data_IF_610688691383
#
_entry.id   IF_610688691383
#
_cell.length_a   1.000
_cell.length_b   1.000
_cell.length_c   1.000
_cell.angle_alpha   90.00
_cell.angle_beta   90.00
_cell.angle_gamma   90.00
#
_symmetry.space_group_name_H-M   'P 1'
#
loop_
_entity.id
_entity.type
_entity.pdbx_description
1 polymer ?
#
# COMPACT_ATOMS: atom_id res chain seq x y z
N UNK A 1 16.62 -31.67 50.13
CA UNK A 1 16.78 -30.36 50.71
C UNK A 1 15.19 -29.89 49.28
N UNK A 2 14.44 -29.91 49.89
CA UNK A 2 13.57 -28.41 50.65
C UNK A 2 12.72 -27.91 49.92
N UNK A 3 11.96 -27.88 49.67
CA UNK A 3 10.79 -27.17 50.48
C UNK A 3 10.87 -25.94 50.83
N UNK A 4 9.72 -24.27 50.32
CA UNK A 4 8.19 -25.02 50.39
C UNK A 4 7.53 -23.92 50.50
N UNK A 5 6.58 -23.80 49.17
CA UNK A 5 4.80 -23.46 50.09
C UNK A 5 4.85 -22.42 50.85
N UNK A 6 3.81 -21.48 50.65
CA UNK A 6 2.54 -21.36 49.69
C UNK A 6 1.94 -19.88 49.95
N UNK A 7 0.82 -19.89 49.62
CA UNK A 7 -0.31 -19.04 50.01
C UNK A 7 0.10 -17.35 50.85
N UNK A 8 -1.35 -16.79 51.12
CA UNK A 8 -2.54 -16.88 50.47
C UNK A 8 -3.61 -15.60 51.78
N UNK A 9 -4.27 -14.81 50.92
CA UNK A 9 -5.38 -13.67 51.50
C UNK A 9 -5.28 -12.86 52.13
N UNK A 10 -6.37 -11.80 51.81
CA UNK A 10 -7.52 -11.28 52.81
C UNK A 10 -7.17 -10.60 53.79
N UNK A 11 -8.32 -9.12 54.42
CA UNK A 11 -9.32 -8.87 54.58
C UNK A 11 -9.47 -7.48 54.57
N UNK A 12 -10.81 -7.13 53.89
CA UNK A 12 -11.47 -5.96 54.26
C UNK A 12 -11.51 -5.28 55.58
N UNK A 13 -11.61 -4.03 55.41
CA UNK A 13 -12.38 -2.81 56.47
C UNK A 13 -12.88 -2.02 55.84
N UNK A 14 -14.23 -0.95 56.47
CA UNK A 14 -14.66 0.19 56.42
C UNK A 14 -14.53 1.05 57.61
N UNK A 15 -14.20 2.17 57.42
CA UNK A 15 -15.10 3.21 58.09
C UNK A 15 -15.93 4.39 57.78
N UNK A 16 -16.48 5.24 58.09
CA UNK A 16 -17.65 5.32 58.83
C UNK A 16 -18.73 5.96 59.08
N UNK A 17 -20.16 6.18 59.68
CA UNK A 17 -21.18 7.09 59.77
C UNK A 17 -20.85 7.95 59.71
N UNK A 18 -21.64 9.64 59.18
CA UNK A 18 -22.27 10.84 60.03
C UNK A 18 -23.60 10.86 59.92
N UNK A 19 -24.38 10.78 61.43
CA UNK A 19 -25.73 11.23 61.50
C UNK A 19 -25.78 12.78 61.61
N UNK A 20 -27.43 12.95 61.88
CA UNK A 20 -28.51 14.35 62.64
C UNK A 20 -28.80 14.85 61.67
N UNK A 21 -30.70 15.47 61.62
CA UNK A 21 -31.29 15.47 62.64
C UNK A 21 -33.06 15.39 62.08
N UNK A 22 -34.16 14.69 62.89
CA UNK A 22 -35.63 15.16 62.38
C UNK A 22 -35.15 16.32 62.63
N UNK A 23 -36.70 16.79 62.11
CA UNK A 23 -37.71 17.56 62.80
C UNK A 23 -39.39 16.97 62.16
N UNK A 24 -40.44 17.32 62.33
CA UNK A 24 -41.42 16.87 62.86
C UNK A 24 -42.95 17.62 62.15
N UNK A 25 -43.82 16.52 61.05
CA UNK A 25 -45.23 16.98 61.01
C UNK A 25 -45.77 18.30 60.28
N UNK A 26 -46.48 18.25 59.05
CA UNK A 26 -47.66 18.29 59.63
C UNK A 26 -48.41 17.75 58.00
N UNK A 27 -49.72 17.40 58.14
CA UNK A 27 -50.68 16.31 57.34
C UNK A 27 -51.78 17.42 56.99
N UNK A 28 -51.87 17.27 55.23
CA UNK A 28 -53.59 16.98 54.61
C UNK A 28 -53.30 16.24 53.10
N UNK A 29 -54.67 16.21 52.53
CA UNK A 29 -54.85 14.54 52.58
C UNK A 29 -54.47 13.96 50.64
N UNK A 30 -55.08 12.76 50.23
CA UNK A 30 -55.15 11.72 49.30
C UNK A 30 -55.03 12.49 47.83
N UNK A 31 -54.69 12.28 47.01
CA UNK A 31 -54.45 11.77 45.50
C UNK A 31 -53.91 10.94 45.32
N UNK A 32 -54.13 9.99 44.75
CA UNK A 32 -53.37 8.69 44.09
C UNK A 32 -52.69 9.53 42.70
N UNK A 33 -51.51 9.93 42.37
CA UNK A 33 -50.89 9.91 41.00
C UNK A 33 -51.18 8.77 40.23
N UNK A 34 -52.24 8.51 39.50
CA UNK A 34 -52.18 7.96 38.18
C UNK A 34 -50.72 7.50 37.61
N UNK A 35 -49.89 6.80 37.89
CA UNK A 35 -48.58 6.02 37.23
C UNK A 35 -48.62 6.03 36.06
N UNK A 36 -48.20 7.01 35.23
CA UNK A 36 -47.52 7.19 33.70
C UNK A 36 -46.83 5.41 33.68
N UNK A 37 -47.39 4.79 32.63
CA UNK A 37 -46.91 3.50 32.57
C UNK A 37 -45.19 3.52 31.37
N UNK A 38 -44.39 3.94 32.71
CA UNK A 38 -42.66 3.87 31.64
C UNK A 38 -42.57 2.46 31.64
N UNK A 39 -43.08 1.70 30.56
CA UNK A 39 -42.65 0.31 30.88
C UNK A 39 -42.93 0.29 28.65
N UNK A 40 -42.53 0.90 27.97
CA UNK A 40 -42.99 0.96 26.48
C UNK A 40 -41.53 1.55 25.75
N UNK A 41 -40.87 2.04 26.48
CA UNK A 41 -40.00 2.93 26.00
C UNK A 41 -38.89 2.18 25.97
N UNK A 42 -38.33 1.55 26.58
CA UNK A 42 -36.91 0.35 26.65
C UNK A 42 -36.97 -0.55 25.86
N UNK A 43 -38.41 -1.46 25.93
CA UNK A 43 -37.98 -2.53 24.55
C UNK A 43 -37.65 -2.01 23.24
N UNK A 44 -38.76 -1.42 22.80
CA UNK A 44 -38.07 -0.51 21.11
C UNK A 44 -36.91 -0.56 20.88
N UNK A 45 -36.23 0.63 21.96
CA UNK A 45 -34.78 0.82 22.23
C UNK A 45 -33.79 -0.71 21.75
N UNK A 46 -34.06 -1.59 22.37
CA UNK A 46 -33.08 -2.67 22.72
C UNK A 46 -33.38 -3.79 21.44
N UNK A 47 -34.86 -3.63 21.35
CA UNK A 47 -35.23 -4.02 19.75
C UNK A 47 -34.53 -3.54 18.76
N UNK A 48 -34.40 -2.47 18.43
CA UNK A 48 -33.37 -1.79 17.22
C UNK A 48 -31.49 -2.07 17.35
N UNK A 49 -31.62 -1.97 18.96
CA UNK A 49 -30.03 -2.59 19.17
C UNK A 49 -29.60 -3.66 18.58
N UNK A 50 -30.62 -4.76 18.92
CA UNK A 50 -30.42 -5.95 18.49
C UNK A 50 -30.72 -5.98 16.89
N UNK A 51 -31.34 -5.34 16.16
CA UNK A 51 -31.71 -5.66 15.40
C UNK A 51 -30.64 -4.92 14.33
N UNK A 52 -29.67 -3.85 14.91
CA UNK A 52 -28.59 -3.37 14.14
C UNK A 52 -27.02 -4.37 14.59
N UNK A 53 -27.12 -4.94 15.51
CA UNK A 53 -26.24 -5.72 16.09
C UNK A 53 -26.23 -7.15 15.07
N UNK A 54 -27.48 -7.82 14.70
CA UNK A 54 -27.33 -8.41 13.62
C UNK A 54 -26.73 -7.79 12.05
N UNK A 55 -27.07 -6.96 11.95
CA UNK A 55 -26.86 -6.05 10.81
C UNK A 55 -25.25 -5.94 10.40
N UNK A 56 -24.52 -5.55 11.81
CA UNK A 56 -23.63 -5.27 11.87
C UNK A 56 -22.29 -6.84 11.49
N UNK A 57 -23.02 -7.84 12.52
CA UNK A 57 -22.45 -9.08 12.33
C UNK A 57 -22.47 -9.92 10.63
N UNK A 58 -23.40 -9.67 9.83
CA UNK A 58 -24.01 -9.93 8.65
C UNK A 58 -22.68 -9.41 8.00
N UNK A 59 -22.19 -7.74 8.02
CA UNK A 59 -21.74 -6.84 7.25
C UNK A 59 -20.18 -7.33 7.49
N UNK A 60 -19.82 -7.94 8.99
CA UNK A 60 -18.57 -8.55 9.60
C UNK A 60 -18.56 -9.84 8.44
N UNK A 61 -19.23 -10.34 8.45
CA UNK A 61 -19.13 -11.91 7.37
C UNK A 61 -18.89 -11.07 6.49
N UNK A 62 -19.62 -10.77 5.62
CA UNK A 62 -19.21 -10.05 3.99
C UNK A 62 -18.12 -9.80 4.23
N UNK A 63 -17.54 -8.81 4.46
CA UNK A 63 -16.15 -8.22 5.12
C UNK A 63 -14.86 -8.73 5.05
N UNK A 64 -14.93 -9.86 5.92
CA UNK A 64 -14.08 -10.86 6.06
C UNK A 64 -13.83 -11.43 4.54
N UNK A 65 -15.55 -12.26 4.05
CA UNK A 65 -15.22 -13.13 2.70
C UNK A 65 -14.76 -12.19 1.72
N UNK A 66 -14.93 -10.87 1.56
CA UNK A 66 -14.50 -9.72 0.86
C UNK A 66 -12.82 -9.78 1.11
N UNK A 67 -12.20 -9.78 1.89
CA UNK A 67 -11.22 -9.42 2.59
C UNK A 67 -10.12 -10.47 2.03
N UNK A 68 -10.83 -11.96 2.11
CA UNK A 68 -10.08 -13.27 1.59
C UNK A 68 -10.27 -13.18 0.36
N UNK A 69 -11.10 -12.39 -0.39
CA UNK A 69 -11.04 -12.78 -2.12
C UNK A 69 -10.00 -11.82 -2.47
N UNK A 70 -9.59 -10.25 -2.35
CA UNK A 70 -8.87 -9.46 -2.09
C UNK A 70 -7.78 -10.13 -2.23
N UNK A 71 -7.44 -10.61 -0.81
CA UNK A 71 -6.07 -11.61 -0.69
C UNK A 71 -5.67 -12.43 -2.17
N UNK A 72 -6.76 -13.26 -2.38
CA UNK A 72 -6.23 -14.04 -2.90
C UNK A 72 -6.21 -13.61 -4.37
N UNK A 73 -6.73 -13.06 -5.05
CA UNK A 73 -6.57 -11.83 -6.03
C UNK A 73 -5.66 -11.10 -6.14
N UNK A 74 -4.67 -10.72 -5.18
CA UNK A 74 -3.34 -10.27 -5.20
C UNK A 74 -2.25 -11.24 -5.54
N UNK A 75 -2.32 -12.48 -4.68
CA UNK A 75 -1.33 -13.68 -4.55
C UNK A 75 -1.66 -14.20 -6.45
N UNK A 76 -2.84 -14.25 -6.79
CA UNK A 76 -2.96 -14.79 -8.35
C UNK A 76 -2.07 -13.55 -9.20
N UNK A 77 -2.10 -11.84 -8.69
CA UNK A 77 -1.31 -10.84 -9.45
C UNK A 77 -0.04 -11.19 -9.37
N UNK A 78 0.33 -11.55 -8.14
CA UNK A 78 1.80 -11.78 -7.89
C UNK A 78 2.47 -12.86 -8.84
N UNK A 79 1.82 -13.97 -9.31
CA UNK A 79 2.23 -14.90 -10.11
C UNK A 79 2.24 -15.05 -11.03
N UNK A 80 1.43 -13.96 -12.14
CA UNK A 80 1.16 -13.49 -13.17
C UNK A 80 2.17 -12.95 -13.64
N UNK A 81 2.25 -11.66 -12.27
CA UNK A 81 4.01 -11.23 -12.44
C UNK A 81 5.41 -12.20 -12.54
N UNK A 82 5.08 -13.23 -11.96
CA UNK A 82 6.33 -14.12 -11.79
C UNK A 82 6.22 -14.62 -13.36
N UNK A 83 5.48 -14.81 -13.88
CA UNK A 83 5.40 -15.72 -14.81
C UNK A 83 5.78 -15.05 -15.99
N UNK A 84 5.03 -13.55 -16.19
CA UNK A 84 5.39 -12.61 -16.84
C UNK A 84 6.74 -12.81 -17.15
N UNK A 85 7.83 -12.27 -16.11
CA UNK A 85 8.86 -11.97 -15.90
C UNK A 85 9.61 -13.17 -16.31
N UNK A 86 9.39 -14.83 -16.49
CA UNK A 86 9.91 -15.77 -16.39
C UNK A 86 9.79 -15.80 -18.48
N UNK A 87 8.87 -15.50 -18.88
CA UNK A 87 8.16 -15.97 -20.14
C UNK A 87 9.59 -14.33 -20.74
N UNK A 88 9.06 -13.31 -20.55
CA UNK A 88 10.26 -12.25 -21.53
C UNK A 88 11.66 -12.61 -21.08
N UNK A 89 11.88 -13.03 -20.32
CA UNK A 89 13.21 -13.65 -19.57
C UNK A 89 13.78 -14.81 -20.52
N UNK A 90 12.73 -15.75 -21.09
CA UNK A 90 13.34 -16.79 -22.00
C UNK A 90 13.23 -15.95 -23.42
N UNK A 91 12.14 -15.42 -23.67
CA UNK A 91 11.81 -14.42 -24.88
C UNK A 91 13.14 -13.64 -25.22
N UNK A 92 13.66 -13.07 -24.24
CA UNK A 92 14.90 -11.99 -24.05
C UNK A 92 16.15 -13.48 -24.41
N UNK A 93 16.70 -14.49 -23.88
CA UNK A 93 17.62 -15.05 -23.73
C UNK A 93 18.42 -15.97 -24.94
N UNK A 94 16.68 -16.19 -24.81
CA UNK A 94 16.24 -17.39 -26.75
C UNK A 94 16.37 -16.30 -28.21
N UNK A 95 16.73 -15.12 -27.65
CA UNK A 95 16.20 -14.10 -28.87
C UNK A 95 15.46 -14.10 -29.49
N UNK A 96 14.33 -14.90 -29.29
CA UNK A 96 12.87 -15.10 -29.89
C UNK A 96 11.57 -13.84 -30.68
N UNK A 97 11.92 -12.68 -30.10
CA UNK A 97 11.56 -11.53 -30.27
C UNK A 97 11.93 -11.43 -31.34
N UNK A 98 13.58 -11.76 -32.39
CA UNK A 98 13.82 -11.52 -33.64
C UNK A 98 12.94 -12.40 -34.54
N UNK A 99 12.60 -13.40 -33.81
CA UNK A 99 12.14 -14.49 -34.87
C UNK A 99 10.37 -13.83 -35.02
N UNK A 100 10.04 -13.12 -34.64
CA UNK A 100 8.45 -12.02 -34.47
C UNK A 100 8.83 -11.04 -35.31
N UNK A 101 9.89 -10.48 -35.42
CA UNK A 101 10.08 -9.31 -36.42
C UNK A 101 11.24 -7.85 -35.89
N UNK A 102 11.12 -8.31 -34.00
CA UNK A 102 11.30 -7.01 -33.39
C UNK A 102 12.81 -6.79 -33.34
N UNK A 103 12.79 -5.42 -33.29
CA UNK A 103 14.75 -5.41 -32.86
C UNK A 103 15.44 -5.90 -32.05
N UNK A 104 14.40 -5.63 -30.37
CA UNK A 104 15.08 -5.80 -29.14
C UNK A 104 13.60 -6.38 -28.53
N UNK A 105 13.79 -6.43 -27.39
CA UNK A 105 12.77 -7.37 -26.47
C UNK A 105 11.80 -6.41 -25.90
N UNK A 106 12.41 -5.25 -25.94
CA UNK A 106 11.15 -4.08 -25.08
C UNK A 106 10.59 -3.50 -26.27
N UNK A 107 11.03 -2.87 -27.39
CA UNK A 107 9.93 -3.28 -28.57
C UNK A 107 8.45 -4.01 -28.82
N UNK A 108 8.88 -5.57 -28.32
CA UNK A 108 8.14 -6.30 -28.30
C UNK A 108 7.08 -6.19 -27.44
N UNK A 109 7.94 -6.36 -25.78
CA UNK A 109 7.57 -6.12 -24.46
C UNK A 109 6.13 -5.00 -24.43
N UNK A 110 6.40 -3.89 -25.30
CA UNK A 110 5.45 -2.24 -25.62
C UNK A 110 4.75 -2.60 -26.67
N UNK A 111 4.81 -3.17 -27.90
CA UNK A 111 3.55 -3.21 -28.73
C UNK A 111 2.68 -4.21 -29.02
N UNK A 112 3.55 -6.17 -28.02
CA UNK A 112 2.09 -6.75 -27.70
C UNK A 112 1.60 -6.77 -27.07
N UNK A 113 2.50 -6.31 -25.59
CA UNK A 113 1.54 -6.81 -24.14
C UNK A 113 1.63 -5.33 -23.10
N UNK A 114 1.78 -3.76 -23.97
CA UNK A 114 1.81 -2.79 -23.36
C UNK A 114 2.67 -2.84 -22.27
N UNK A 115 3.44 -3.30 -22.50
CA UNK A 115 4.97 -3.45 -20.90
C UNK A 115 6.08 -2.29 -21.47
N UNK A 116 6.04 -1.51 -20.47
CA UNK A 116 7.21 0.02 -20.47
C UNK A 116 8.80 -0.76 -20.54
N UNK A 117 9.35 -0.14 -21.56
CA UNK A 117 10.91 -0.66 -21.03
C UNK A 117 11.62 -0.96 -20.10
N UNK A 118 11.53 -0.14 -18.87
CA UNK A 118 11.62 -0.34 -17.51
C UNK A 118 11.52 -1.11 -17.01
N UNK A 119 9.54 -1.51 -16.40
CA UNK A 119 9.06 -2.80 -16.25
C UNK A 119 10.29 -4.30 -17.02
N UNK A 120 9.92 -4.29 -18.29
CA UNK A 120 10.42 -4.92 -18.93
C UNK A 120 12.06 -5.60 -18.57
N UNK A 121 12.68 -4.10 -18.16
CA UNK A 121 14.01 -4.42 -17.98
C UNK A 121 14.06 -4.89 -16.64
N UNK A 122 13.30 -4.42 -15.62
CA UNK A 122 13.00 -5.21 -14.04
C UNK A 122 12.89 -6.34 -14.50
N UNK A 123 11.71 -6.99 -14.72
CA UNK A 123 11.52 -8.25 -15.12
C UNK A 123 12.73 -9.43 -15.54
N UNK A 124 13.36 -8.70 -16.34
CA UNK A 124 14.60 -9.62 -16.94
C UNK A 124 15.70 -9.46 -15.70
N UNK A 125 16.12 -8.57 -15.36
CA UNK A 125 16.63 -8.78 -13.69
C UNK A 125 16.22 -9.43 -12.46
N UNK A 126 15.13 -9.17 -12.87
CA UNK A 126 14.19 -10.47 -11.64
C UNK A 126 14.96 -11.94 -11.55
N UNK A 127 14.53 -12.05 -13.04
CA UNK A 127 14.54 -13.61 -13.44
C UNK A 127 16.24 -13.88 -12.63
N UNK A 128 17.00 -12.81 -13.74
CA UNK A 128 18.92 -13.18 -13.75
C UNK A 128 19.33 -13.20 -12.34
N UNK A 129 18.62 -12.04 -11.63
CA UNK A 129 18.97 -12.59 -10.02
C UNK A 129 18.84 -13.41 -9.14
N UNK A 130 17.39 -13.42 -9.17
CA UNK A 130 16.49 -14.35 -7.68
C UNK A 130 15.93 -15.32 -8.53
N UNK A 131 16.05 -15.94 -9.59
CA UNK A 131 15.24 -17.23 -9.78
C UNK A 131 16.27 -18.59 -9.24
N UNK A 132 15.83 -19.40 -9.17
CA UNK A 132 16.22 -20.15 -8.52
C UNK A 132 17.08 -21.20 -10.05
N UNK A 133 18.08 -21.92 -9.53
CA UNK A 133 18.50 -22.88 -10.66
C UNK A 133 18.96 -24.16 -10.68
N UNK A 134 19.66 -24.87 -11.71
CA UNK A 134 20.08 -26.25 -11.14
C UNK A 134 20.93 -26.56 -11.38
N UNK A 135 21.41 -27.67 -11.19
CA UNK A 135 22.63 -28.37 -10.92
C UNK A 135 23.68 -27.54 -12.35
N UNK A 136 23.35 -27.55 -13.56
CA UNK A 136 23.89 -27.38 -14.44
C UNK A 136 23.80 -25.76 -15.00
N UNK A 137 23.11 -24.99 -13.87
CA UNK A 137 23.41 -23.56 -13.93
C UNK A 137 21.79 -23.10 -14.56
N UNK A 138 21.37 -23.45 -15.38
CA UNK A 138 20.13 -23.09 -15.95
C UNK A 138 19.19 -22.65 -15.06
N UNK A 139 18.44 -21.63 -15.52
CA UNK A 139 17.57 -21.18 -14.86
C UNK A 139 15.97 -22.13 -14.68
N UNK A 140 15.37 -22.04 -13.51
CA UNK A 140 14.19 -22.94 -13.18
C UNK A 140 13.04 -21.81 -13.29
N UNK A 141 11.67 -21.90 -13.99
CA UNK A 141 10.99 -21.03 -13.67
C UNK A 141 10.28 -20.96 -12.15
N UNK A 142 11.25 -20.94 -11.31
CA UNK A 142 10.98 -20.62 -9.91
C UNK A 142 11.86 -19.60 -9.40
N UNK A 143 10.88 -18.80 -8.47
CA UNK A 143 12.13 -17.56 -7.37
C UNK A 143 12.74 -18.06 -6.75
N UNK A 144 13.96 -17.75 -5.69
CA UNK A 144 14.57 -18.40 -4.94
C UNK A 144 13.44 -18.52 -3.52
N UNK A 145 13.70 -19.75 -3.13
CA UNK A 145 12.47 -20.44 -2.16
C UNK A 145 12.87 -19.54 -1.15
N UNK A 146 13.83 -18.73 -0.67
CA UNK A 146 13.64 -17.34 0.35
C UNK A 146 13.16 -16.42 -0.09
N UNK A 147 12.95 -16.50 -1.29
CA UNK A 147 12.44 -14.62 -1.99
C UNK A 147 10.95 -14.97 -2.29
N UNK A 148 10.36 -16.27 -2.38
CA UNK A 148 9.32 -16.16 -3.26
C UNK A 148 7.67 -15.65 -2.47
N UNK A 149 8.23 -15.48 -1.35
CA UNK A 149 6.98 -14.35 -0.89
C UNK A 149 6.97 -12.88 -0.58
N UNK A 150 8.20 -12.80 -1.14
CA UNK A 150 8.49 -11.28 -1.53
C UNK A 150 7.97 -10.83 -3.22
N UNK A 151 6.81 -9.71 -2.91
CA UNK A 151 5.99 -9.35 -3.50
C UNK A 151 6.78 -8.67 -4.89
N UNK A 152 7.04 -8.46 -6.59
CA UNK A 152 7.71 -8.08 -7.14
C UNK A 152 8.10 -6.58 -6.95
N UNK A 153 7.70 -5.70 -6.53
CA UNK A 153 8.01 -4.09 -6.24
C UNK A 153 9.56 -4.53 -4.90
N UNK A 154 8.84 -5.01 -4.24
CA UNK A 154 10.41 -5.73 -3.17
C UNK A 154 11.41 -6.44 -3.97
N UNK A 155 11.01 -7.46 -4.72
CA UNK A 155 12.41 -7.64 -5.61
C UNK A 155 13.01 -6.70 -6.36
N UNK A 156 12.35 -5.98 -6.93
CA UNK A 156 12.93 -4.94 -8.02
C UNK A 156 13.68 -4.34 -6.64
N UNK A 157 13.17 -3.32 -5.37
CA UNK A 157 13.74 -2.46 -4.62
C UNK A 157 14.70 -3.26 -4.14
N UNK A 158 15.53 -4.51 -3.98
CA UNK A 158 16.37 -5.43 -3.51
C UNK A 158 17.38 -5.81 -4.99
N UNK A 159 17.03 -5.52 -6.06
CA UNK A 159 17.53 -5.56 -7.16
C UNK A 159 19.17 -5.18 -6.91
N UNK A 160 20.12 -4.32 -6.23
CA UNK A 160 21.14 -3.94 -6.09
C UNK A 160 21.74 -4.33 -4.58
N UNK A 161 21.24 -5.25 -4.21
CA UNK A 161 21.96 -5.44 -2.46
C UNK A 161 22.76 -6.16 -2.57
N UNK A 162 23.42 -7.25 -4.00
CA UNK A 162 23.97 -8.74 -2.92
C UNK A 162 23.27 -9.74 -2.52
N UNK A 163 23.83 -10.87 -1.80
CA UNK A 163 23.35 -12.23 -1.77
C UNK A 163 23.85 -12.05 0.05
N UNK A 164 24.61 -11.77 0.46
CA UNK A 164 24.80 -11.57 1.94
C UNK A 164 23.79 -10.72 2.77
N UNK A 165 23.52 -9.42 2.00
CA UNK A 165 22.71 -9.04 2.71
C UNK A 165 21.65 -8.43 2.54
N UNK A 166 21.08 -9.58 1.48
CA UNK A 166 19.49 -10.26 1.53
C UNK A 166 19.08 -10.24 2.88
N UNK A 167 20.02 -11.04 3.93
CA UNK A 167 19.44 -12.11 5.16
C UNK A 167 18.86 -10.87 6.37
N UNK A 168 19.62 -9.51 5.89
CA UNK A 168 18.87 -8.54 6.25
C UNK A 168 17.66 -7.81 6.41
N UNK A 169 16.77 -8.33 5.00
CA UNK A 169 15.90 -7.83 4.72
C UNK A 169 14.39 -8.64 5.31
N UNK A 170 13.49 -8.27 5.43
CA UNK A 170 12.03 -9.23 5.63
C UNK A 170 11.14 -8.87 4.86
N UNK A 171 10.23 -9.84 4.20
CA UNK A 171 8.63 -9.73 3.83
C UNK A 171 7.97 -8.92 4.69
N UNK A 172 8.24 -8.69 5.66
CA UNK A 172 7.42 -7.74 6.58
C UNK A 172 7.68 -6.45 5.97
N UNK A 173 8.50 -6.01 5.58
CA UNK A 173 9.03 -4.74 5.66
C UNK A 173 8.87 -3.81 4.39
N UNK A 174 8.21 -2.83 4.19
CA UNK A 174 7.58 -1.92 3.27
C UNK A 174 8.28 -1.20 2.47
N UNK A 175 7.91 -1.45 1.34
CA UNK A 175 8.93 -1.25 -0.26
C UNK A 175 9.78 0.20 0.12
N UNK A 176 9.09 1.29 0.77
CA UNK A 176 10.01 2.37 1.22
C UNK A 176 11.44 2.47 2.02
N UNK A 177 11.13 1.34 3.33
CA UNK A 177 11.86 0.65 4.31
C UNK A 177 13.16 0.00 3.53
N UNK A 178 12.50 -0.95 3.00
CA UNK A 178 13.52 -1.30 1.84
C UNK A 178 13.91 -0.65 0.94
N UNK A 179 13.74 0.46 0.19
CA UNK A 179 14.33 1.27 -0.71
C UNK A 179 15.32 2.26 0.26
N UNK A 180 14.97 2.79 1.49
CA UNK A 180 15.66 3.20 2.64
C UNK A 180 16.63 2.71 2.92
N UNK A 181 16.95 1.19 3.24
CA UNK A 181 17.87 0.39 3.87
C UNK A 181 19.13 0.34 2.74
N UNK A 182 18.27 0.20 2.00
CA UNK A 182 19.37 -0.31 0.60
C UNK A 182 19.88 1.06 0.33
N UNK A 183 19.60 2.23 0.30
CA UNK A 183 20.08 3.50 0.01
C UNK A 183 21.27 3.93 1.26
N UNK A 184 20.91 3.40 2.70
CA UNK A 184 21.88 3.50 3.70
C UNK A 184 22.99 2.33 3.82
N UNK A 185 22.57 1.57 3.38
CA UNK A 185 23.41 0.08 2.99
C UNK A 185 24.94 0.78 2.18
N UNK A 186 24.36 1.47 0.99
CA UNK A 186 25.21 1.92 -0.27
C UNK A 186 25.74 3.79 -0.34
N UNK A 187 25.35 4.29 1.21
CA UNK A 187 25.70 5.51 1.52
C UNK A 187 25.53 6.92 0.85
N UNK A 188 25.16 8.10 1.39
CA UNK A 188 25.38 9.02 0.80
C UNK A 188 26.68 9.63 -0.11
N UNK A 189 27.12 8.84 -1.19
CA UNK A 189 27.76 8.86 -2.19
C UNK A 189 27.81 8.93 -3.79
N UNK A 190 27.48 10.52 -3.97
CA UNK A 190 27.90 10.87 -5.13
C UNK A 190 28.96 11.35 -5.85
N UNK A 191 29.41 11.18 -6.33
CA UNK A 191 30.60 11.65 -6.93
C UNK A 191 32.19 11.67 -6.73
N UNK A 192 33.05 10.56 -7.30
CA UNK A 192 33.87 10.64 -7.53
C UNK A 192 34.21 9.46 -9.02
N UNK A 193 35.12 9.08 -9.90
CA UNK A 193 35.91 10.57 -10.58
C UNK A 193 35.66 10.41 -11.86
N UNK A 194 35.93 11.84 -12.94
CA UNK A 194 35.89 11.79 -14.16
C UNK A 194 37.54 11.64 -14.62
N UNK A 195 38.08 10.96 -15.70
CA UNK A 195 39.41 10.66 -16.10
C UNK A 195 39.21 11.33 -17.28
N UNK A 196 40.10 12.60 -17.48
CA UNK A 196 39.50 13.41 -18.57
C UNK A 196 40.55 12.55 -19.35
N UNK A 197 40.21 12.32 -20.61
CA UNK A 197 41.27 11.80 -21.99
C UNK A 197 40.87 12.14 -22.71
N UNK A 198 41.68 12.64 -23.58
CA UNK A 198 41.51 13.65 -24.92
C UNK A 198 41.34 13.24 -26.35
N UNK A 199 40.53 13.63 -26.88
CA UNK A 199 40.12 13.07 -28.00
C UNK A 199 40.83 12.85 -29.10
N UNK A 200 41.16 11.44 -29.67
CA UNK A 200 41.72 11.31 -30.91
C UNK A 200 41.37 9.63 -31.25
N UNK A 201 40.02 10.13 -32.29
CA UNK A 201 40.13 9.37 -33.47
C UNK A 201 40.00 7.88 -33.65
N UNK A 202 39.41 6.92 -33.49
CA UNK A 202 39.30 5.33 -34.31
C UNK A 202 37.88 4.83 -34.33
N UNK A 203 37.57 4.66 -35.31
CA UNK A 203 36.33 3.82 -36.02
C UNK A 203 36.31 2.42 -35.12
N UNK A 204 35.16 1.80 -34.54
CA UNK A 204 34.72 0.63 -34.31
C UNK A 204 32.96 0.49 -33.27
N UNK A 205 32.11 -0.31 -33.61
CA UNK A 205 31.07 -0.51 -32.44
C UNK A 205 31.10 -1.57 -31.77
N UNK A 206 31.75 -1.41 -30.25
CA UNK A 206 31.75 -2.35 -29.15
C UNK A 206 31.13 -1.49 -27.91
N UNK A 207 30.05 -2.51 -27.80
CA UNK A 207 28.87 -1.93 -26.01
C UNK A 207 30.10 -2.02 -25.10
N UNK A 208 29.15 -0.69 -24.50
CA UNK A 208 29.62 -0.48 -22.78
C UNK A 208 27.96 0.62 -22.63
N UNK A 209 27.13 -0.62 -22.61
CA UNK A 209 25.85 0.40 -21.21
C UNK A 209 26.17 -0.10 -19.77
N UNK A 210 27.18 0.67 -19.43
CA UNK A 210 27.37 0.80 -18.31
C UNK A 210 26.40 1.69 -17.38
N UNK A 211 25.27 1.04 -16.76
CA UNK A 211 24.28 1.65 -16.34
C UNK A 211 24.23 2.41 -14.82
N UNK A 212 25.00 4.03 -15.50
CA UNK A 212 25.10 4.59 -13.94
C UNK A 212 24.03 4.92 -13.10
N UNK A 213 24.24 4.27 -11.78
CA UNK A 213 22.63 4.41 -10.90
C UNK A 213 22.35 6.21 -11.19
N UNK A 214 20.75 6.40 -11.33
CA UNK A 214 20.00 7.26 -11.03
C UNK A 214 19.18 6.97 -11.46
N UNK A 215 17.84 7.59 -10.04
CA UNK A 215 16.31 7.57 -10.98
C UNK A 215 16.02 6.33 -11.08
N UNK A 216 15.43 5.62 -10.00
CA UNK A 216 14.53 4.67 -9.25
C UNK A 216 13.02 5.21 -10.48
N UNK A 217 12.65 4.72 -11.48
CA UNK A 217 11.00 4.78 -11.94
C UNK A 217 10.35 4.30 -10.85
N UNK A 218 9.49 4.72 -9.85
CA UNK A 218 8.65 4.26 -9.33
C UNK A 218 7.36 4.14 -10.52
N UNK A 219 7.49 3.25 -10.58
CA UNK A 219 6.38 2.12 -11.52
C UNK A 219 5.36 2.90 -11.44
N UNK A 220 4.68 3.67 -12.67
CA UNK A 220 3.80 4.51 -12.51
C UNK A 220 2.32 4.50 -12.17
N UNK A 221 2.16 3.90 -11.15
CA UNK A 221 1.13 4.56 -10.15
C UNK A 221 1.83 5.92 -9.75
N UNK A 222 1.08 6.91 -10.58
CA UNK A 222 0.85 8.84 -10.00
C UNK A 222 0.45 8.08 -9.12
N UNK A 223 1.09 8.52 -7.29
CA UNK A 223 0.10 8.53 -6.60
C UNK A 223 -0.58 10.52 -6.70
N UNK A 224 -1.75 9.79 -7.01
CA UNK A 224 -2.39 11.12 -7.76
C UNK A 224 -2.70 11.92 -6.77
N UNK A 225 -2.29 12.68 -5.93
CA UNK A 225 -2.21 13.48 -5.23
C UNK A 225 -3.61 14.74 -5.10
N UNK A 226 -4.49 14.10 -5.23
CA UNK A 226 -6.00 14.70 -5.61
C UNK A 226 -6.63 15.29 -4.57
N UNK A 227 -6.50 16.88 -4.51
CA UNK A 227 -6.68 17.38 -4.07
C UNK A 227 -8.32 18.20 -4.57
N UNK A 228 -9.39 17.48 -3.78
CA UNK A 228 -10.65 17.90 -4.24
C UNK A 228 -10.75 19.18 -3.33
N UNK A 229 -10.88 20.53 -4.84
CA UNK A 229 -11.17 21.62 -4.89
C UNK A 229 -12.55 22.04 -4.33
N UNK A 230 -13.96 21.49 -4.66
CA UNK A 230 -14.90 21.43 -4.41
C UNK A 230 -15.59 20.15 -4.44
N UNK A 231 -16.87 20.34 -3.85
CA UNK A 231 -18.36 19.18 -3.76
C UNK A 231 -18.97 19.29 -3.89
N UNK A 232 -20.43 19.04 -5.07
CA UNK A 232 -21.61 18.89 -5.25
C UNK A 232 -22.68 18.26 -5.17
N UNK A 233 -23.40 18.18 -4.50
CA UNK A 233 -24.73 17.15 -4.54
C UNK A 233 -25.84 17.08 -5.18
N UNK A 234 -25.98 19.17 -5.36
CA UNK A 234 -27.15 19.00 -6.05
C UNK A 234 -27.02 20.57 -7.31
N UNK A 235 -27.86 20.50 -8.39
CA UNK A 235 -27.87 22.14 -9.01
C UNK A 235 -27.49 23.26 -8.48
N UNK A 236 -28.46 23.11 -7.09
CA UNK A 236 -28.59 24.76 -6.20
C UNK A 236 -27.34 24.83 -5.34
N UNK A 237 -26.49 24.14 -5.18
CA UNK A 237 -25.04 23.75 -5.03
C UNK A 237 -23.88 24.21 -5.60
N UNK A 238 -24.07 23.75 -6.91
CA UNK A 238 -23.22 24.13 -8.10
C UNK A 238 -23.83 25.55 -8.83
N UNK A 239 -24.67 26.05 -8.67
CA UNK A 239 -25.21 27.59 -8.95
C UNK A 239 -25.16 28.60 -7.92
N UNK A 240 -24.65 28.10 -6.30
CA UNK A 240 -23.70 28.88 -5.71
C UNK A 240 -22.01 29.23 -5.62
N UNK A 241 -21.48 28.49 -6.43
CA UNK A 241 -20.27 28.55 -6.37
C UNK A 241 -20.22 29.39 -7.90
N UNK A 242 -21.23 29.32 -8.56
CA UNK A 242 -21.18 29.12 -10.06
C UNK A 242 -19.75 30.31 -10.19
N UNK A 243 -19.99 31.93 -9.39
CA UNK A 243 -19.21 32.89 -9.45
C UNK A 243 -17.54 33.32 -9.29
N UNK A 244 -17.45 32.25 -8.48
CA UNK A 244 -16.53 31.86 -7.29
C UNK A 244 -15.41 30.39 -8.11
N UNK A 245 -15.87 29.44 -8.67
CA UNK A 245 -15.34 28.62 -9.20
C UNK A 245 -14.17 29.16 -10.23
N UNK A 246 -14.37 30.06 -11.10
CA UNK A 246 -13.16 30.25 -11.94
C UNK A 246 -12.51 30.95 -11.21
N UNK A 247 -12.46 31.37 -9.91
CA UNK A 247 -11.42 32.25 -9.14
C UNK A 247 -10.56 31.36 -8.32
N UNK A 248 -11.32 30.04 -8.15
CA UNK A 248 -10.03 28.88 -7.59
C UNK A 248 -10.05 28.38 -8.55
N UNK A 249 -10.51 27.70 -9.56
CA UNK A 249 -9.68 27.28 -10.84
C UNK A 249 -8.26 28.04 -11.07
N UNK A 250 -8.34 29.51 -11.36
CA UNK A 250 -7.41 30.28 -11.25
C UNK A 250 -6.45 30.42 -10.77
N UNK A 251 -6.48 30.32 -9.13
CA UNK A 251 -5.94 30.43 -8.31
C UNK A 251 -5.22 28.44 -8.05
N UNK A 252 -5.74 27.67 -8.36
CA UNK A 252 -4.99 26.51 -8.71
C UNK A 252 -3.95 26.22 -9.99
N UNK A 253 -4.59 26.99 -10.94
CA UNK A 253 -3.56 27.18 -12.02
C UNK A 253 -2.37 28.25 -11.91
N UNK A 254 -2.41 28.93 -11.08
CA UNK A 254 -1.56 30.05 -10.80
C UNK A 254 -0.52 29.61 -9.43
N UNK A 255 -0.82 28.23 -8.80
CA UNK A 255 -0.26 27.55 -7.95
C UNK A 255 1.52 27.45 -8.17
N UNK A 256 2.26 27.75 -7.82
CA UNK A 256 4.08 27.49 -7.72
C UNK A 256 3.91 26.00 -8.34
N UNK A 257 4.61 25.69 -9.39
CA UNK A 257 5.42 24.52 -10.16
C UNK A 257 3.97 23.89 -10.76
N UNK A 258 2.70 24.56 -11.18
CA UNK A 258 1.61 23.71 -12.07
C UNK A 258 1.91 22.95 -13.16
N UNK A 259 3.15 23.83 -14.31
CA UNK A 259 3.36 22.98 -14.96
C UNK A 259 4.51 21.73 -14.83
N UNK A 260 5.73 22.67 -13.98
CA UNK A 260 6.36 21.34 -14.12
C UNK A 260 6.24 20.73 -13.06
N UNK A 261 5.15 20.40 -11.89
CA UNK A 261 4.78 19.02 -11.38
C UNK A 261 3.83 18.25 -12.43
N UNK A 262 3.62 18.88 -13.28
CA UNK A 262 2.33 17.99 -14.51
C UNK A 262 0.84 17.92 -13.73
N UNK A 263 0.69 18.71 -12.78
CA UNK A 263 -0.65 19.03 -12.51
C UNK A 263 -1.92 19.24 -13.73
N UNK A 264 -2.90 19.03 -13.52
CA UNK A 264 -4.20 19.01 -14.09
C UNK A 264 -5.47 18.86 -13.05
N UNK A 265 -6.51 19.78 -14.12
CA UNK A 265 -7.89 19.89 -13.24
C UNK A 265 -8.70 19.22 -13.52
N UNK A 266 -9.53 18.29 -13.10
CA UNK A 266 -10.42 16.94 -13.76
C UNK A 266 -11.35 17.35 -13.03
N UNK A 267 -12.57 17.28 -13.83
CA UNK A 267 -14.03 17.05 -13.13
C UNK A 267 -14.66 15.85 -13.36
N UNK A 268 -14.60 14.91 -12.00
CA UNK A 268 -15.42 13.76 -11.55
C UNK A 268 -16.53 13.88 -11.52
N UNK A 269 -17.17 13.29 -12.53
CA UNK A 269 -19.16 12.57 -12.05
C UNK A 269 -18.83 11.45 -11.52
N UNK A 270 -19.33 11.27 -10.62
CA UNK A 270 -19.78 9.57 -9.70
C UNK A 270 -21.41 9.49 -9.58
N UNK A 271 -21.42 8.56 -9.86
CA UNK A 271 -22.76 7.55 -9.87
C UNK A 271 -23.00 6.64 -8.58
#
# INVERSE_FOLDING_TARGET
MSTTTIEKKTATQIPAKAKTTRKKAVAAPMNPPTAPAVEGTNKTEVEAKKAQELKDIETLKEARKRNASISKSLNNVQSSFTRIAFDLYWMYSASAFGLLGYKNIYDYAAKEHGIARGTCSDFIHIVERFASRDEHGNILEEIRPELKDYQSSKLIALLGVTDAQLTEFSVDMSVRDIKKKVKDIHGESGKSDASDCDASDCDAPGGDDTYNGKEIIDGNFTEVNSQTLVTFHNIDEYNKYLDGLNDLIEKALKSKNFEADHKRIEIVVKW
#
